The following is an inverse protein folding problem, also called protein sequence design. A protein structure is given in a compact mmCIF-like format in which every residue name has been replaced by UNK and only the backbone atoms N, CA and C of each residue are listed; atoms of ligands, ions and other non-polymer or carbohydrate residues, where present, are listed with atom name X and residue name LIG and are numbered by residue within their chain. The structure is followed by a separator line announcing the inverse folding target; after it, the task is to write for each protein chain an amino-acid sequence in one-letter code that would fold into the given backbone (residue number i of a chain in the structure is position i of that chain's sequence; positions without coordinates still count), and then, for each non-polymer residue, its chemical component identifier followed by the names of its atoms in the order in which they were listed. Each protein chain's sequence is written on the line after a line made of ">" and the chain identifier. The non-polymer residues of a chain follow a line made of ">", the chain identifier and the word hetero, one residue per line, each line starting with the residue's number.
data_IF_573653962198
#
_entry.id   IF_573653962198
#
_cell.length_a   1.000
_cell.length_b   1.000
_cell.length_c   1.000
_cell.angle_alpha   90.00
_cell.angle_beta   90.00
_cell.angle_gamma   90.00
#
_symmetry.space_group_name_H-M   'P 1'
#
loop_
_entity.id
_entity.type
_entity.pdbx_description
1 polymer ?
#
# COMPACT_ATOMS: atom_id res chain seq x y z
N UNK A 1 -9.88 -16.41 -22.11
CA UNK A 1 -10.75 -15.23 -21.44
C UNK A 1 -9.88 -14.46 -19.98
N UNK A 2 -9.19 -16.09 -19.26
CA UNK A 2 -8.34 -15.31 -18.26
C UNK A 2 -7.18 -14.66 -18.60
N UNK A 3 -6.45 -14.91 -20.33
CA UNK A 3 -5.52 -14.29 -19.98
C UNK A 3 -5.54 -12.43 -20.73
N UNK A 4 -7.13 -12.92 -21.17
CA UNK A 4 -7.42 -10.71 -21.79
C UNK A 4 -7.63 -10.34 -20.27
N UNK A 5 -8.59 -10.74 -19.12
CA UNK A 5 -8.69 -10.12 -17.95
C UNK A 5 -7.29 -9.95 -17.08
N UNK A 6 -5.97 -11.24 -17.55
CA UNK A 6 -4.98 -10.06 -16.97
C UNK A 6 -4.29 -8.74 -17.83
N UNK A 7 -3.91 -9.03 -18.89
CA UNK A 7 -3.80 -8.04 -19.67
C UNK A 7 -4.50 -6.78 -19.60
N UNK A 8 -6.05 -6.84 -19.31
CA UNK A 8 -6.46 -5.49 -18.99
C UNK A 8 -6.35 -5.11 -17.60
N UNK A 9 -6.19 -5.99 -17.27
CA UNK A 9 -5.56 -5.53 -15.49
C UNK A 9 -4.75 -5.00 -15.30
N UNK A 10 -3.56 -5.67 -16.11
CA UNK A 10 -2.07 -4.52 -16.20
C UNK A 10 -1.89 -3.89 -16.94
N UNK A 11 -2.57 -3.56 -17.82
CA UNK A 11 -3.16 -1.95 -18.60
C UNK A 11 -3.76 -0.82 -17.70
N UNK A 12 -4.38 -1.55 -16.79
CA UNK A 12 -4.82 -0.98 -15.96
C UNK A 12 -4.59 -0.16 -15.32
N UNK A 13 -3.68 -0.91 -14.24
CA UNK A 13 -2.75 -0.73 -13.48
C UNK A 13 -1.31 0.33 -13.60
N UNK A 14 -0.98 0.18 -14.72
CA UNK A 14 0.03 1.13 -16.06
C UNK A 14 -0.52 2.31 -16.46
N UNK A 15 -2.25 2.61 -15.88
CA UNK A 15 -2.42 3.88 -16.43
C UNK A 15 -2.25 5.03 -15.52
N UNK A 16 -2.07 6.58 -15.81
CA UNK A 16 -1.49 7.44 -14.40
C UNK A 16 -3.03 7.78 -13.98
N UNK A 17 -2.88 8.50 -12.87
CA UNK A 17 -4.47 9.06 -11.96
C UNK A 17 -3.62 10.07 -11.30
N UNK A 18 -4.83 11.18 -11.33
CA UNK A 18 -4.55 12.32 -10.70
C UNK A 18 -5.10 12.38 -9.02
N UNK A 19 -4.03 12.71 -8.46
CA UNK A 19 -4.67 13.22 -6.92
C UNK A 19 -4.37 14.46 -6.40
N UNK A 20 -5.44 15.12 -5.76
CA UNK A 20 -4.79 16.12 -5.24
C UNK A 20 -4.97 16.19 -3.59
N UNK A 21 -3.69 16.55 -2.90
CA UNK A 21 -3.06 16.56 -1.53
C UNK A 21 -2.60 18.14 -1.32
N UNK A 22 -2.54 18.26 0.03
CA UNK A 22 -2.22 19.23 0.51
C UNK A 22 -0.50 18.86 0.90
N UNK A 23 0.07 19.54 0.63
CA UNK A 23 1.64 19.62 0.95
C UNK A 23 1.87 20.26 1.80
N UNK A 24 2.58 19.45 3.16
CA UNK A 24 2.93 20.35 4.41
C UNK A 24 3.71 21.72 4.40
N UNK A 25 3.82 22.24 3.37
CA UNK A 25 4.25 23.36 3.20
C UNK A 25 3.36 24.75 2.93
N UNK A 26 1.81 23.39 3.16
CA UNK A 26 0.29 24.50 2.99
C UNK A 26 0.21 24.50 1.73
N UNK A 27 0.79 24.32 0.68
CA UNK A 27 0.07 24.40 -0.80
C UNK A 27 -0.40 23.14 -1.30
N UNK A 28 -1.64 23.35 -1.86
CA UNK A 28 -2.36 22.14 -2.96
C UNK A 28 -1.72 21.68 -3.77
N UNK A 29 -1.20 20.88 -4.04
CA UNK A 29 -0.83 20.02 -5.45
C UNK A 29 -1.36 18.72 -5.86
N UNK A 30 -1.46 18.86 -7.23
CA UNK A 30 -2.13 17.99 -8.12
C UNK A 30 -0.54 16.62 -8.36
N UNK A 31 -0.80 16.00 -8.08
CA UNK A 31 0.03 14.85 -8.38
C UNK A 31 -0.37 13.21 -9.25
N UNK A 32 0.19 13.72 -10.27
CA UNK A 32 0.13 12.40 -11.59
C UNK A 32 0.91 11.27 -10.90
N UNK A 33 0.78 9.84 -10.99
CA UNK A 33 1.52 8.97 -11.17
C UNK A 33 0.47 7.60 -11.47
N UNK A 34 1.53 6.31 -11.57
CA UNK A 34 0.75 5.62 -12.08
C UNK A 34 -0.43 4.96 -11.04
N UNK A 35 -1.48 3.70 -11.50
CA UNK A 35 -2.30 3.67 -10.58
C UNK A 35 -1.96 2.59 -9.65
N UNK A 36 -0.75 1.62 -9.74
CA UNK A 36 0.24 0.87 -8.96
C UNK A 36 0.82 1.80 -8.10
N UNK A 37 1.25 2.91 -8.38
CA UNK A 37 2.16 3.64 -6.83
C UNK A 37 0.97 4.25 -6.31
N UNK A 38 -0.38 4.78 -6.66
CA UNK A 38 -1.26 4.93 -5.81
C UNK A 38 -1.98 3.52 -5.13
N UNK A 39 -2.16 2.42 -5.61
CA UNK A 39 -2.29 1.57 -4.75
C UNK A 39 -1.16 1.15 -3.85
N UNK A 40 -0.45 1.28 -3.66
CA UNK A 40 0.95 1.05 -2.96
C UNK A 40 0.68 1.83 -1.99
N UNK A 41 0.85 2.96 -2.07
CA UNK A 41 0.65 4.16 -1.28
C UNK A 41 -0.76 4.23 -0.47
N UNK A 42 -1.64 3.86 -0.86
CA UNK A 42 -2.87 3.28 -0.30
C UNK A 42 -2.45 2.32 0.86
N UNK A 43 -2.06 1.28 0.81
CA UNK A 43 -1.52 0.04 1.33
C UNK A 43 -0.46 0.77 2.23
N UNK A 44 0.53 1.44 2.44
CA UNK A 44 1.40 2.40 3.08
C UNK A 44 0.77 3.01 4.50
N UNK A 45 -0.53 3.71 3.73
CA UNK A 45 -1.42 4.81 4.51
C UNK A 45 -2.10 3.97 5.51
N UNK A 46 -2.66 2.66 4.88
CA UNK A 46 -3.39 1.78 5.59
C UNK A 46 -2.65 0.83 7.21
N UNK A 47 -1.67 0.64 6.81
CA UNK A 47 -0.88 -0.13 7.75
C UNK A 47 -0.29 0.87 8.82
N UNK A 48 -0.51 2.31 8.94
CA UNK A 48 -0.47 3.07 9.87
C UNK A 48 1.09 3.28 10.47
N UNK A 49 1.98 2.30 9.90
CA UNK A 49 3.27 2.90 9.96
C UNK A 49 4.15 3.99 9.35
N UNK A 50 3.29 4.39 8.40
CA UNK A 50 3.75 5.72 7.83
C UNK A 50 2.45 6.64 7.63
N UNK A 51 2.37 7.69 7.60
CA UNK A 51 1.41 8.40 7.51
C UNK A 51 1.62 9.17 6.37
N UNK A 52 0.26 10.15 5.87
CA UNK A 52 0.23 10.52 4.30
C UNK A 52 1.56 11.98 4.52
N UNK A 53 1.01 12.68 5.66
CA UNK A 53 1.96 13.78 5.77
C UNK A 53 3.37 13.28 6.03
N UNK A 54 4.25 12.15 5.96
CA UNK A 54 5.57 11.86 6.20
C UNK A 54 6.03 11.33 4.81
N UNK A 55 5.08 10.67 4.08
CA UNK A 55 5.09 10.87 2.35
C UNK A 55 5.48 11.76 1.79
N UNK A 56 4.24 12.49 1.77
CA UNK A 56 4.70 13.96 1.04
C UNK A 56 5.60 14.64 1.67
N UNK A 57 6.56 14.88 2.97
CA UNK A 57 7.32 15.83 3.58
C UNK A 57 8.06 14.70 2.25
N UNK A 58 8.59 13.55 2.42
CA UNK A 58 9.41 13.29 1.53
C UNK A 58 9.71 13.27 -0.02
N UNK A 59 9.27 12.86 -0.03
CA UNK A 59 8.63 13.37 -1.87
C UNK A 59 9.24 14.98 -2.18
N UNK A 60 8.86 15.78 -1.33
CA UNK A 60 9.13 17.35 -1.54
C UNK A 60 10.53 17.61 -1.37
N UNK A 61 11.35 17.03 -0.30
CA UNK A 61 12.57 16.80 0.31
C UNK A 61 13.55 16.49 -1.04
N UNK A 62 12.72 15.24 -1.38
CA UNK A 62 13.17 14.64 -2.85
C UNK A 62 13.36 15.67 -4.09
N UNK A 63 12.36 15.93 -4.17
CA UNK A 63 12.04 16.65 -5.56
C UNK A 63 13.31 17.70 -5.41
N UNK A 64 13.22 18.73 -4.28
CA UNK A 64 14.32 19.52 -4.18
C UNK A 64 15.89 19.09 -4.51
N UNK A 65 15.88 18.53 -3.57
CA UNK A 65 16.96 17.90 -3.56
C UNK A 65 17.87 17.27 -4.65
N UNK A 66 16.97 16.43 -5.13
CA UNK A 66 17.41 15.70 -6.80
C UNK A 66 16.95 16.93 -7.96
N UNK A 67 16.32 17.94 -8.02
CA UNK A 67 15.92 18.31 -9.06
C UNK A 67 15.07 17.63 -10.12
N UNK A 68 13.94 17.09 -9.21
CA UNK A 68 12.99 16.44 -10.22
C UNK A 68 11.84 16.53 -9.86
N UNK A 69 10.64 16.69 -10.87
CA UNK A 69 9.22 16.64 -10.58
C UNK A 69 8.62 16.39 -9.03
N UNK A 70 7.73 16.66 -8.59
CA UNK A 70 7.21 16.28 -7.37
C UNK A 70 7.06 15.13 -7.95
N UNK A 71 5.85 14.20 -8.87
CA UNK A 71 5.53 13.74 -9.45
C UNK A 71 6.65 11.94 -9.38
N UNK A 72 7.43 12.52 -9.70
CA UNK A 72 8.74 11.39 -9.93
C UNK A 72 9.36 11.19 -8.52
N UNK A 73 9.32 12.28 -7.69
CA UNK A 73 9.51 12.13 -6.47
C UNK A 73 9.08 11.74 -5.41
N UNK A 74 7.63 11.57 -5.51
CA UNK A 74 6.34 10.88 -5.33
C UNK A 74 6.70 9.27 -5.12
N UNK A 75 6.67 9.27 -6.67
CA UNK A 75 6.80 7.25 -7.14
C UNK A 75 8.52 7.16 -6.23
N UNK A 76 9.11 7.78 -6.23
CA UNK A 76 10.74 7.37 -5.30
C UNK A 76 10.35 7.52 -4.19
N UNK A 77 9.64 8.00 -3.20
CA UNK A 77 9.17 7.75 -1.67
C UNK A 77 8.53 6.56 -1.44
N UNK A 78 7.44 6.54 -2.81
CA UNK A 78 6.68 4.88 -2.17
C UNK A 78 7.88 3.94 -2.47
N UNK A 79 7.99 3.84 -3.28
CA UNK A 79 9.32 2.92 -3.64
C UNK A 79 10.48 2.72 -2.82
N UNK A 80 10.82 3.64 -1.85
CA UNK A 80 12.03 3.88 -0.94
C UNK A 80 11.18 3.37 0.29
N UNK A 81 9.87 3.38 0.64
CA UNK A 81 9.05 2.80 1.72
C UNK A 81 8.91 1.43 1.36
N UNK A 82 8.38 0.89 0.00
CA UNK A 82 8.54 -0.32 -0.05
C UNK A 82 9.30 -1.56 0.34
N UNK A 83 10.62 -0.54 -0.22
CA UNK A 83 11.94 -1.39 0.01
C UNK A 83 12.11 -1.31 1.42
N UNK A 84 12.19 -0.63 2.33
CA UNK A 84 12.37 -0.68 3.69
C UNK A 84 11.51 -1.73 4.51
N UNK A 85 9.97 -1.97 4.00
CA UNK A 85 9.16 -2.93 4.68
C UNK A 85 9.41 -4.20 4.02
N UNK A 86 9.88 -4.32 2.48
CA UNK A 86 10.63 -5.67 2.24
C UNK A 86 11.35 -6.19 2.82
N UNK A 87 12.48 -5.36 3.25
CA UNK A 87 14.10 -5.64 4.19
C UNK A 87 13.84 -5.80 5.30
N UNK A 88 12.51 -5.11 6.24
CA UNK A 88 11.97 -6.03 7.25
C UNK A 88 11.06 -7.14 7.03
N UNK A 89 10.75 -7.63 5.83
CA UNK A 89 9.78 -8.85 5.61
C UNK A 89 8.47 -8.80 5.75
N UNK A 90 7.92 -7.34 4.93
CA UNK A 90 6.59 -7.12 5.08
C UNK A 90 6.62 -6.95 3.43
N UNK A 91 6.19 -7.65 3.08
CA UNK A 91 5.40 -7.64 0.98
C UNK A 91 4.29 -6.78 1.01
N UNK A 92 4.06 -5.12 0.86
CA UNK A 92 3.53 -4.35 0.58
C UNK A 92 2.71 -4.54 -0.90
N UNK A 93 3.77 -4.56 -1.76
CA UNK A 93 3.44 -5.47 -2.62
C UNK A 93 2.60 -6.62 -3.26
N UNK A 94 2.69 -7.53 -2.43
CA UNK A 94 1.51 -8.32 -2.83
C UNK A 94 0.11 -8.01 -2.71
N UNK A 95 -0.56 -8.62 -3.99
CA UNK A 95 -1.77 -8.01 -3.80
C UNK A 95 -3.08 -8.80 -3.28
N UNK A 96 -1.78 -10.35 -2.76
CA UNK A 96 -2.32 -10.92 -1.99
C UNK A 96 -2.73 -11.13 -0.25
N UNK A 97 -1.89 -9.75 0.08
CA UNK A 97 -1.53 -10.03 1.60
C UNK A 97 -2.82 -9.26 1.93
N UNK A 98 -3.55 -8.75 2.20
CA UNK A 98 -4.67 -8.37 2.43
C UNK A 98 -5.57 -9.72 2.53
N UNK A 99 -6.05 -10.62 1.43
CA UNK A 99 -6.49 -11.97 1.41
C UNK A 99 -5.79 -13.11 2.68
N UNK A 100 -4.27 -12.81 2.62
CA UNK A 100 -3.26 -13.84 3.24
C UNK A 100 -3.52 -13.54 4.81
N UNK A 101 -3.33 -12.14 5.05
CA UNK A 101 -3.97 -11.67 6.52
C UNK A 101 -5.70 -12.20 6.76
N UNK A 102 -6.42 -11.71 6.05
CA UNK A 102 -7.66 -12.27 6.40
C UNK A 102 -7.75 -13.52 6.72
N UNK A 103 -7.09 -14.41 6.08
CA UNK A 103 -7.17 -16.13 6.02
C UNK A 103 -6.78 -16.34 7.30
N UNK A 104 -5.65 -15.54 7.75
CA UNK A 104 -4.72 -16.10 8.69
C UNK A 104 -5.65 -15.73 10.13
N UNK A 105 -6.61 -14.53 10.51
CA UNK A 105 -7.46 -13.97 11.14
C UNK A 105 -8.50 -15.12 11.33
N UNK A 106 -8.94 -15.90 10.10
CA UNK A 106 -10.04 -16.75 10.04
C UNK A 106 -9.56 -17.84 10.39
N UNK A 107 -8.25 -18.29 10.46
CA UNK A 107 -7.81 -19.64 11.09
C UNK A 107 -7.63 -19.42 11.99
N UNK A 108 -6.83 -18.38 12.89
CA UNK A 108 -7.47 -18.14 14.51
C UNK A 108 -8.37 -18.31 14.79
N UNK A 109 -9.59 -17.35 14.08
CA UNK A 109 -10.86 -17.43 14.83
C UNK A 109 -11.27 -18.63 15.28
N UNK A 110 -11.09 -19.63 13.93
CA UNK A 110 -11.33 -21.28 13.95
C UNK A 110 -10.79 -21.92 14.91
N UNK A 111 -9.57 -21.85 15.66
CA UNK A 111 -8.46 -22.50 16.29
C UNK A 111 -9.24 -21.67 17.73
N UNK A 112 -9.57 -20.49 17.65
CA UNK A 112 -10.32 -20.68 18.63
C UNK A 112 -11.69 -20.82 19.20
N UNK A 113 -12.63 -21.15 18.26
CA UNK A 113 -13.47 -21.83 18.18
C UNK A 113 -13.61 -23.44 18.52
N UNK A 114 -12.63 -23.81 18.06
CA UNK A 114 -12.47 -25.71 18.09
C UNK A 114 -11.83 -25.57 19.75
N UNK A 115 -10.95 -24.93 20.06
CA UNK A 115 -10.73 -24.92 21.66
C UNK A 115 -11.21 -24.43 22.58
N UNK A 116 -12.77 -24.03 22.27
CA UNK A 116 -13.65 -23.56 23.26
C UNK A 116 -15.17 -24.95 22.96
N UNK A 117 -14.98 -25.56 21.84
CA UNK A 117 -15.63 -26.61 21.73
C UNK A 117 -15.51 -27.74 22.30
N UNK A 118 -14.00 -27.78 22.28
CA UNK A 118 -12.96 -29.28 23.37
C UNK A 118 -13.06 -28.63 24.71
N UNK A 119 -13.35 -27.78 25.29
CA UNK A 119 -13.73 -26.84 26.73
C UNK A 119 -15.27 -26.89 27.63
N UNK A 120 -16.02 -27.07 26.26
CA UNK A 120 -17.35 -28.07 27.23
C UNK A 120 -17.26 -29.70 27.00
N UNK A 121 -16.71 -30.49 27.83
CA UNK A 121 -16.76 -31.49 28.24
C UNK A 121 -18.43 -31.67 28.55
N UNK A 122 -18.76 -32.92 28.60
CA UNK A 122 -20.46 -32.81 28.32
C UNK A 122 -20.73 -32.47 30.03
N UNK A 123 -22.31 -31.81 29.91
CA UNK A 123 -22.97 -31.60 31.18
C UNK A 123 -24.16 -32.44 30.62
#
# INVERSE_FOLDING_TARGET
>A
MLTYLIEREHEEILRTSKRRFECPDGETRTIEVYRAVWNWYDRIVADAAYDEASTLALALQWSHERNVSLDDAFALSVQCILKAHDEAGWDLTNDTAALDMARKRIDAFKARQRAKQEKRPDD
#
